data_IF_578183343367
#
_entry.id   IF_578183343367
#
_cell.length_a   1.000
_cell.length_b   1.000
_cell.length_c   1.000
_cell.angle_alpha   90.00
_cell.angle_beta   90.00
_cell.angle_gamma   90.00
#
_symmetry.space_group_name_H-M   'P 1'
#
loop_
_entity.id
_entity.type
_entity.pdbx_description
1 polymer ?
#
# COMPACT_ATOMS: atom_id res chain seq x y z
N UNK A 1 16.31 2.98 -8.62
CA UNK A 1 15.67 2.28 -8.93
C UNK A 1 14.44 3.17 -8.66
N UNK A 2 13.30 3.43 -10.19
CA UNK A 2 12.10 4.15 -9.82
C UNK A 2 11.20 3.24 -9.92
N UNK A 3 10.15 3.84 -8.84
CA UNK A 3 8.92 3.43 -9.26
C UNK A 3 8.43 2.52 -10.03
N UNK A 4 8.07 3.51 -11.54
CA UNK A 4 7.32 2.57 -12.84
C UNK A 4 8.59 1.43 -13.17
N UNK A 5 9.78 1.08 -12.59
CA UNK A 5 10.81 0.58 -13.18
C UNK A 5 10.34 -0.59 -12.19
N UNK A 6 10.28 -0.51 -10.73
CA UNK A 6 9.76 -1.24 -9.92
C UNK A 6 9.05 -2.30 -10.36
N UNK A 7 7.50 -1.83 -10.84
CA UNK A 7 6.25 -1.80 -11.23
C UNK A 7 6.48 -3.16 -12.50
N UNK A 8 7.52 -2.35 -13.67
CA UNK A 8 8.25 -3.03 -14.63
C UNK A 8 9.12 -4.45 -14.46
N UNK A 9 9.32 -4.69 -13.50
CA UNK A 9 9.90 -5.69 -13.36
C UNK A 9 9.04 -7.10 -12.54
N UNK A 10 8.09 -6.12 -11.24
CA UNK A 10 7.23 -7.03 -11.12
C UNK A 10 6.10 -7.20 -11.73
N UNK A 11 5.81 -6.85 -12.57
CA UNK A 11 4.86 -7.31 -13.68
C UNK A 11 5.51 -8.33 -14.65
N UNK A 12 7.03 -8.18 -14.97
CA UNK A 12 7.55 -9.21 -15.85
C UNK A 12 7.76 -10.62 -15.22
N UNK A 13 8.24 -10.60 -13.61
CA UNK A 13 8.02 -11.85 -13.02
C UNK A 13 6.92 -12.39 -13.00
N UNK A 14 5.65 -11.44 -12.65
CA UNK A 14 4.38 -12.18 -12.82
C UNK A 14 3.75 -12.96 -14.46
N UNK A 15 4.46 -12.42 -15.18
CA UNK A 15 4.59 -13.21 -16.71
C UNK A 15 3.24 -12.43 -17.48
N UNK A 16 3.15 -10.99 -16.95
CA UNK A 16 1.93 -10.16 -17.32
C UNK A 16 2.25 -9.56 -18.39
N UNK A 17 1.29 -9.61 -19.63
CA UNK A 17 2.08 -8.41 -20.53
C UNK A 17 1.24 -7.64 -20.41
N UNK A 18 1.43 -6.33 -21.12
CA UNK A 18 0.77 -5.28 -21.42
C UNK A 18 -0.84 -4.89 -20.79
N UNK A 19 -1.74 -5.60 -21.68
CA UNK A 19 -2.71 -6.04 -21.72
C UNK A 19 -3.17 -6.44 -20.32
N UNK A 20 -2.70 -7.82 -19.97
CA UNK A 20 -3.37 -7.85 -18.59
C UNK A 20 -2.84 -7.14 -17.42
N UNK A 21 -1.97 -6.27 -17.72
CA UNK A 21 -1.34 -5.58 -16.53
C UNK A 21 -2.32 -4.03 -16.82
N UNK A 22 -2.70 -3.88 -17.61
CA UNK A 22 -3.94 -3.15 -17.92
C UNK A 22 -4.91 -2.96 -17.11
N UNK A 23 -5.40 -4.19 -17.65
CA UNK A 23 -6.83 -5.47 -17.06
C UNK A 23 -6.99 -5.11 -15.79
N UNK A 24 -5.85 -5.72 -14.99
CA UNK A 24 -5.86 -5.90 -13.66
C UNK A 24 -5.81 -4.90 -12.59
N UNK A 25 -5.26 -3.80 -13.23
CA UNK A 25 -5.10 -2.38 -12.75
C UNK A 25 -6.07 -1.47 -12.71
N UNK A 26 -6.82 -1.89 -13.85
CA UNK A 26 -8.00 -1.10 -14.52
C UNK A 26 -7.44 0.25 -14.76
N UNK A 27 -6.31 0.55 -15.57
CA UNK A 27 -6.23 1.38 -16.17
C UNK A 27 -5.92 1.15 -17.52
N UNK A 28 -5.87 3.15 -18.18
CA UNK A 28 -5.60 2.40 -19.53
C UNK A 28 -4.58 1.66 -20.60
N UNK A 29 -5.04 0.94 -21.20
CA UNK A 29 -3.38 -0.06 -22.22
C UNK A 29 -2.47 1.24 -22.33
N UNK A 30 -2.46 2.82 -23.19
CA UNK A 30 -1.87 3.45 -23.47
C UNK A 30 -0.78 4.18 -22.04
N UNK A 31 -1.45 4.27 -21.01
CA UNK A 31 -0.90 4.31 -19.37
C UNK A 31 0.22 2.93 -18.98
N UNK A 32 -0.34 2.16 -19.11
CA UNK A 32 0.42 0.91 -18.71
C UNK A 32 1.59 0.62 -19.71
N UNK A 33 1.30 0.75 -21.08
CA UNK A 33 2.81 1.14 -21.85
C UNK A 33 3.79 1.99 -21.33
N UNK A 34 3.13 3.00 -21.37
CA UNK A 34 3.97 4.19 -20.74
C UNK A 34 4.88 3.64 -19.50
N UNK A 35 4.09 3.16 -18.39
CA UNK A 35 4.39 3.04 -17.39
C UNK A 35 5.46 1.55 -17.67
N UNK A 36 5.41 1.05 -18.71
CA UNK A 36 6.51 -0.30 -18.77
C UNK A 36 7.55 0.14 -19.70
N UNK A 37 7.22 1.17 -20.80
CA UNK A 37 8.45 1.35 -21.64
C UNK A 37 8.94 2.97 -21.39
N UNK A 38 8.42 3.69 -20.95
CA UNK A 38 9.22 4.53 -19.87
C UNK A 38 9.06 5.06 -18.88
N UNK A 39 9.90 4.38 -17.81
CA UNK A 39 10.19 4.64 -16.45
C UNK A 39 10.56 5.49 -15.71
N UNK A 40 10.99 6.65 -16.49
CA UNK A 40 11.35 8.48 -16.21
C UNK A 40 10.17 9.06 -16.04
N UNK A 41 8.91 8.55 -16.30
CA UNK A 41 7.58 9.31 -15.91
C UNK A 41 6.97 9.36 -14.44
N UNK A 42 7.08 10.24 -13.77
CA UNK A 42 6.39 10.29 -12.29
C UNK A 42 4.74 10.01 -12.46
N UNK A 43 4.03 9.06 -11.74
CA UNK A 43 3.21 8.43 -11.92
C UNK A 43 2.13 8.57 -10.90
N UNK A 44 1.29 9.54 -11.27
CA UNK A 44 -0.32 10.14 -10.67
C UNK A 44 -0.28 9.53 -9.45
N UNK A 45 -0.75 9.56 -8.52
CA UNK A 45 -0.79 8.84 -7.23
C UNK A 45 -2.19 8.23 -7.43
N UNK A 46 -2.92 7.96 -7.90
CA UNK A 46 -4.09 7.53 -8.10
C UNK A 46 -4.13 6.26 -9.00
N UNK A 47 -3.14 6.76 -10.37
CA UNK A 47 -2.33 5.21 -11.10
C UNK A 47 -1.30 4.19 -10.35
N UNK A 48 -0.96 5.23 -9.80
CA UNK A 48 0.31 4.43 -8.63
C UNK A 48 -0.15 3.50 -7.55
N UNK A 49 -1.45 3.91 -7.17
CA UNK A 49 -2.25 3.21 -6.28
C UNK A 49 -3.04 2.34 -6.85
N UNK A 50 -3.60 1.74 -7.91
CA UNK A 50 -3.89 0.99 -8.54
C UNK A 50 -2.82 -0.19 -9.39
N UNK A 51 -1.52 0.57 -9.41
CA UNK A 51 -0.66 -0.85 -10.10
C UNK A 51 -0.46 -1.30 -8.86
N UNK A 52 -0.26 -0.67 -7.11
CA UNK A 52 0.31 -1.05 -6.24
C UNK A 52 -0.83 -2.64 -5.71
N UNK A 53 -2.32 -2.12 -6.04
CA UNK A 53 -3.53 -2.92 -5.86
C UNK A 53 -3.60 -3.89 -6.63
N UNK A 54 -3.20 -3.79 -7.86
CA UNK A 54 -2.81 -4.83 -8.88
C UNK A 54 -2.09 -5.77 -8.52
N UNK A 55 -0.85 -5.38 -7.93
CA UNK A 55 0.50 -6.30 -7.60
C UNK A 55 0.23 -6.81 -6.05
N UNK A 56 -0.79 -6.65 -5.34
CA UNK A 56 -0.87 -6.84 -3.93
C UNK A 56 -0.11 -5.96 -3.04
N UNK A 57 0.07 -5.13 -3.31
CA UNK A 57 0.85 -3.95 -2.89
C UNK A 57 0.29 -3.45 -2.45
N UNK A 58 0.91 -2.62 -1.21
CA UNK A 58 0.72 -1.16 -0.45
C UNK A 58 1.08 -0.13 -1.26
N UNK A 59 0.92 0.91 -1.59
CA UNK A 59 1.67 2.23 -2.41
C UNK A 59 2.83 2.32 -1.71
N UNK A 60 3.06 2.30 -0.12
CA UNK A 60 3.96 2.41 0.65
C UNK A 60 5.14 1.80 0.28
N UNK A 61 4.72 0.33 -0.08
CA UNK A 61 5.49 -1.07 -0.15
C UNK A 61 5.99 -0.54 -1.48
N UNK A 62 5.31 -0.73 -2.38
CA UNK A 62 5.69 -0.18 -3.61
C UNK A 62 7.14 0.97 -4.09
N UNK A 63 6.75 2.32 -2.77
CA UNK A 63 7.84 3.19 -3.17
C UNK A 63 8.90 3.03 -2.35
N UNK A 64 9.07 2.35 -1.02
CA UNK A 64 9.58 2.50 0.31
C UNK A 64 10.68 0.95 -0.02
N UNK A 65 10.13 0.20 -0.32
CA UNK A 65 10.38 -1.43 -0.20
C UNK A 65 11.91 -1.60 -1.28
N UNK A 66 13.14 -1.94 -1.20
CA UNK A 66 13.43 -2.56 -2.54
C UNK A 66 13.05 -3.70 -3.40
N UNK A 67 13.19 -4.22 -4.64
CA UNK A 67 12.52 -5.22 -5.33
C UNK A 67 12.88 -6.37 -4.81
N UNK A 68 14.35 -6.26 -4.21
CA UNK A 68 14.47 -7.76 -3.62
C UNK A 68 13.27 -8.26 -2.50
N UNK A 69 12.60 -7.16 -1.60
CA UNK A 69 11.70 -7.58 -0.60
C UNK A 69 10.55 -8.05 -1.04
N UNK A 70 10.14 -7.12 -2.44
CA UNK A 70 8.74 -7.08 -3.39
C UNK A 70 9.00 -8.23 -4.02
N UNK A 71 9.58 -8.97 -4.65
CA UNK A 71 9.50 -10.32 -5.06
C UNK A 71 9.27 -11.63 -4.29
N UNK A 72 9.08 -11.66 -3.22
CA UNK A 72 8.64 -13.37 -2.45
C UNK A 72 7.13 -12.84 -2.16
N UNK A 73 6.69 -11.67 -1.90
CA UNK A 73 5.42 -11.04 -1.52
C UNK A 73 4.87 -11.11 -3.15
N UNK A 74 4.88 -10.38 -4.14
CA UNK A 74 4.21 -10.52 -5.51
C UNK A 74 4.10 -12.07 -5.81
N UNK A 75 4.97 -12.79 -5.87
CA UNK A 75 5.30 -14.36 -5.81
C UNK A 75 3.87 -14.90 -5.04
N UNK A 76 3.64 -14.66 -3.94
CA UNK A 76 2.25 -15.21 -3.29
C UNK A 76 1.05 -14.39 -3.26
N UNK A 77 1.16 -12.96 -3.66
CA UNK A 77 -0.17 -12.44 -3.30
C UNK A 77 -0.98 -12.97 -4.76
N UNK A 78 -1.82 -13.31 -4.65
CA UNK A 78 -3.45 -13.69 -5.64
C UNK A 78 -3.51 -12.76 -6.57
N UNK A 79 -3.23 -12.90 -7.87
CA UNK A 79 -3.55 -11.84 -9.32
C UNK A 79 -4.84 -12.00 -9.49
N UNK A 80 -5.66 -11.11 -9.13
CA UNK A 80 -6.89 -10.50 -9.68
C UNK A 80 -7.62 -9.68 -8.88
N UNK A 81 -8.95 -9.01 -8.56
CA UNK A 81 -9.68 -8.33 -7.76
C UNK A 81 -9.60 -8.68 -6.33
N UNK A 82 -9.51 -7.60 -5.89
CA UNK A 82 -9.35 -8.72 -4.09
C UNK A 82 -10.65 -10.03 -3.53
N UNK A 83 -10.60 -11.18 -4.07
CA UNK A 83 -11.27 -12.10 -3.38
C UNK A 83 -12.02 -11.67 -2.13
N UNK A 84 -13.25 -11.88 -2.18
CA UNK A 84 -14.33 -11.55 -1.18
C UNK A 84 -13.69 -12.26 0.10
N UNK A 85 -12.97 -11.19 1.12
CA UNK A 85 -12.80 -11.05 2.65
C UNK A 85 -13.52 -12.31 3.26
N UNK A 86 -12.40 -13.32 3.71
CA UNK A 86 -13.60 -14.62 4.47
C UNK A 86 -13.22 -14.01 6.02
N UNK A 87 -13.75 -13.35 6.68
CA UNK A 87 -14.14 -13.58 7.84
C UNK A 87 -14.74 -14.85 9.13
N UNK A 88 -14.92 -15.73 8.20
CA UNK A 88 -15.75 -17.22 8.90
C UNK A 88 -14.43 -17.41 10.41
N UNK A 89 -13.31 -17.44 9.80
CA UNK A 89 -12.01 -17.69 10.79
C UNK A 89 -12.10 -16.64 12.21
N UNK A 90 -12.57 -15.64 12.12
CA UNK A 90 -12.16 -14.20 13.18
C UNK A 90 -13.73 -13.98 14.05
N UNK A 91 -14.08 -14.54 14.67
CA UNK A 91 -15.49 -14.10 15.35
C UNK A 91 -14.99 -12.39 15.84
N UNK A 92 -13.67 -12.31 16.93
CA UNK A 92 -13.30 -10.82 17.57
C UNK A 92 -13.83 -9.89 16.56
N UNK A 93 -13.08 -10.13 14.93
CA UNK A 93 -13.07 -8.94 13.59
C UNK A 93 -14.98 -8.58 13.74
N UNK A 94 -15.27 -10.26 13.30
CA UNK A 94 -16.56 -9.63 13.45
C UNK A 94 -17.60 -9.04 14.05
N UNK A 95 -17.65 -8.92 15.26
CA UNK A 95 -17.89 -8.66 16.24
C UNK A 95 -17.99 -7.41 16.67
N UNK A 96 -16.81 -6.48 16.60
CA UNK A 96 -15.77 -5.52 15.76
C UNK A 96 -16.51 -4.97 14.99
N UNK A 97 -16.33 -5.54 13.83
CA UNK A 97 -17.19 -4.74 12.44
C UNK A 97 -19.07 -4.24 13.14
N UNK A 98 -19.22 -5.07 13.74
CA UNK A 98 -20.78 -5.18 13.92
C UNK A 98 -21.13 -3.84 14.82
N UNK A 99 -20.02 -3.76 15.84
CA UNK A 99 -20.26 -2.89 16.69
C UNK A 99 -19.67 -1.19 16.38
N UNK A 100 -19.12 -1.27 15.24
CA UNK A 100 -18.88 0.11 14.87
C UNK A 100 -18.63 0.29 13.25
N UNK A 101 -20.14 -0.37 12.65
CA UNK A 101 -20.54 -0.13 11.55
C UNK A 101 -20.18 1.15 10.44
N UNK A 102 -19.88 2.50 11.09
CA UNK A 102 -19.43 3.56 10.52
C UNK A 102 -18.25 3.11 10.31
N UNK A 103 -17.39 2.46 11.37
CA UNK A 103 -15.89 2.62 11.12
C UNK A 103 -15.13 1.76 10.11
N UNK A 104 -16.34 0.68 10.15
CA UNK A 104 -15.98 -0.39 9.40
C UNK A 104 -16.13 -0.39 7.87
N UNK A 105 -16.95 0.98 7.65
CA UNK A 105 -17.50 1.50 6.12
C UNK A 105 -16.48 1.85 5.93
N UNK A 106 -15.44 2.42 6.34
CA UNK A 106 -14.22 3.73 6.19
C UNK A 106 -13.10 2.98 6.07
N UNK A 107 -13.10 1.49 6.27
CA UNK A 107 -11.75 0.58 5.88
C UNK A 107 -12.09 -0.04 4.53
N UNK A 108 -10.67 0.16 4.05
CA UNK A 108 -10.60 -0.49 2.60
C UNK A 108 -10.39 -1.68 2.95
N UNK A 109 -10.40 -2.68 1.64
CA UNK A 109 -9.83 -4.11 1.61
C UNK A 109 -8.84 -4.44 1.71
N UNK A 110 -7.81 -3.55 1.87
CA UNK A 110 -6.01 -3.52 1.83
C UNK A 110 -6.24 -3.38 3.49
N UNK A 111 -6.81 -2.35 4.02
CA UNK A 111 -6.47 -2.58 5.56
C UNK A 111 -7.38 -3.62 5.90
N UNK A 112 -8.62 -4.19 6.05
CA UNK A 112 -9.06 -4.94 6.55
C UNK A 112 -8.17 -6.27 6.28
N UNK A 113 -7.30 -6.46 5.12
CA UNK A 113 -6.50 -7.44 4.88
C UNK A 113 -4.95 -7.58 5.20
N UNK A 114 -4.77 -6.62 5.95
CA UNK A 114 -3.57 -6.32 6.76
C UNK A 114 -4.17 -6.70 8.29
N UNK A 115 -5.39 -6.24 8.89
CA UNK A 115 -5.50 -6.70 9.49
C UNK A 115 -5.91 -7.86 9.75
N UNK A 116 -6.35 -9.22 8.68
CA UNK A 116 -6.44 -10.34 8.96
C UNK A 116 -5.36 -11.21 8.63
N UNK A 117 -4.10 -10.15 8.36
CA UNK A 117 -2.61 -11.31 7.97
C UNK A 117 -2.39 -10.66 9.53
N UNK A 118 -2.48 -9.50 10.44
CA UNK A 118 -1.96 -9.43 11.57
C UNK A 118 -2.11 -10.59 12.53
N UNK A 119 -3.53 -11.12 12.28
CA UNK A 119 -3.74 -12.41 13.21
C UNK A 119 -2.98 -13.76 12.50
N UNK A 120 -2.78 -13.59 11.41
CA UNK A 120 -1.80 -15.23 11.13
C UNK A 120 -0.48 -15.33 11.91
N UNK A 121 -0.25 -14.17 12.13
CA UNK A 121 1.41 -14.80 12.22
C UNK A 121 1.44 -13.94 14.43
N UNK A 122 1.34 -15.07 15.13
CA UNK A 122 1.68 -15.67 16.47
C UNK A 122 1.22 -14.62 17.40
N UNK A 123 -0.14 -14.95 18.18
CA UNK A 123 -0.46 -14.61 19.06
C UNK A 123 -2.16 -14.27 19.42
N UNK A 124 -3.28 -14.27 20.14
CA UNK A 124 -4.38 -14.05 20.38
C UNK A 124 -4.34 -12.55 20.13
N UNK A 125 -4.82 -11.81 19.13
CA UNK A 125 -5.37 -10.76 18.86
C UNK A 125 -6.26 -10.54 19.83
N UNK A 126 -6.74 -9.67 21.15
CA UNK A 126 -7.52 -9.72 22.11
C UNK A 126 -8.40 -8.08 21.54
N UNK A 127 -9.81 -7.87 21.48
CA UNK A 127 -10.37 -6.93 21.10
C UNK A 127 -9.51 -5.36 21.32
N UNK A 128 -8.89 -5.21 21.95
CA UNK A 128 -7.97 -4.18 22.33
C UNK A 128 -7.11 -4.13 21.31
N UNK A 129 -6.52 -5.22 20.86
CA UNK A 129 -5.30 -5.17 19.89
C UNK A 129 -6.15 -4.80 18.43
N UNK A 130 -7.30 -5.21 17.84
CA UNK A 130 -8.29 -4.97 16.77
C UNK A 130 -8.35 -3.35 16.99
N UNK A 131 -8.65 -2.77 18.40
CA UNK A 131 -9.20 -1.68 18.03
C UNK A 131 -7.64 -0.65 18.23
N UNK A 132 -6.62 -0.82 18.86
CA UNK A 132 -5.16 0.18 18.53
C UNK A 132 -5.07 -0.22 17.33
N UNK A 133 -5.21 -1.14 16.68
CA UNK A 133 -4.83 -1.26 14.91
C UNK A 133 -5.68 0.03 13.81
N UNK A 134 -6.57 -0.78 14.32
CA UNK A 134 -7.47 0.85 13.70
C UNK A 134 -8.03 2.03 14.05
N UNK A 135 -7.09 2.22 15.16
CA UNK A 135 -6.65 3.94 15.75
C UNK A 135 -5.50 3.92 15.05
N UNK A 136 -4.86 3.14 14.75
CA UNK A 136 -3.22 3.69 14.32
C UNK A 136 -3.52 3.91 13.14
N UNK A 137 -4.35 3.12 12.11
CA UNK A 137 -4.65 3.22 10.58
C UNK A 137 -5.88 4.42 10.56
N UNK A 138 -6.50 4.41 11.29
CA UNK A 138 -7.33 6.09 11.75
C UNK A 138 -6.13 7.53 12.05
N UNK A 139 -5.23 7.37 12.25
CA UNK A 139 -4.33 7.92 12.63
C UNK A 139 -3.36 8.07 11.88
N UNK A 140 -3.10 7.42 11.30
CA UNK A 140 -2.25 6.99 9.84
C UNK A 140 -3.02 7.96 8.52
N UNK A 141 -4.24 8.02 8.77
CA UNK A 141 -5.03 8.52 7.45
C UNK A 141 -4.97 9.98 7.76
N UNK A 142 -5.45 10.35 8.88
CA UNK A 142 -5.81 11.93 9.07
C UNK A 142 -4.25 12.54 9.15
N UNK A 143 -3.60 11.98 9.82
CA UNK A 143 -2.37 12.77 9.72
C UNK A 143 -1.65 12.62 7.81
N UNK A 144 -1.66 11.78 6.55
CA UNK A 144 -1.45 11.87 5.74
C UNK A 144 -2.45 13.02 5.33
N UNK A 145 -3.77 13.02 5.47
CA UNK A 145 -4.44 14.00 4.97
C UNK A 145 -3.99 16.27 5.55
N UNK A 146 -3.46 15.80 7.12
CA UNK A 146 -2.84 16.99 7.18
C UNK A 146 -1.93 17.29 6.53
N UNK A 147 -1.29 16.49 6.35
CA UNK A 147 0.60 16.53 5.69
C UNK A 147 -0.10 17.07 4.21
N UNK A 148 -1.07 16.68 3.12
CA UNK A 148 -1.37 17.15 1.91
C UNK A 148 -1.75 18.33 2.13
N UNK A 149 -3.11 19.00 3.37
CA UNK A 149 -3.19 20.29 3.24
C UNK A 149 -1.99 21.18 3.43
N UNK A 150 -1.24 20.96 4.50
CA UNK A 150 -0.18 21.57 5.13
C UNK A 150 1.00 21.53 3.38
N UNK A 151 1.13 20.69 2.42
CA UNK A 151 2.03 20.60 1.53
C UNK A 151 1.50 21.76 0.78
N UNK A 152 -0.19 22.51 0.55
CA UNK A 152 -0.70 22.90 -0.74
C UNK A 152 -0.65 24.40 -0.03
N UNK A 153 0.27 24.45 1.47
CA UNK A 153 0.51 25.85 1.84
C UNK A 153 1.43 26.27 1.85
N UNK A 154 1.98 27.78 2.58
CA UNK A 154 3.83 28.48 2.65
C UNK A 154 4.63 27.39 3.65
N UNK A 155 3.98 26.89 4.46
CA UNK A 155 4.72 25.64 5.38
C UNK A 155 5.33 24.67 4.64
N UNK A 156 5.18 24.11 3.12
CA UNK A 156 5.76 23.60 1.84
C UNK A 156 7.15 22.90 2.42
N UNK A 157 7.88 24.16 2.96
CA UNK A 157 9.65 24.25 2.98
C UNK A 157 9.92 23.53 4.09
N UNK A 158 9.03 24.07 5.08
CA UNK A 158 9.51 23.60 6.68
C UNK A 158 8.66 21.94 6.95
N UNK A 159 8.19 21.57 6.19
CA UNK A 159 7.10 20.14 5.82
C UNK A 159 8.54 19.48 5.23
N UNK A 160 9.06 19.80 4.57
CA UNK A 160 9.91 18.75 3.61
C UNK A 160 11.19 18.69 4.23
N UNK A 161 11.83 19.75 5.41
CA UNK A 161 12.74 19.83 5.98
C UNK A 161 12.56 18.97 6.96
N UNK A 162 11.32 18.80 7.46
CA UNK A 162 11.27 18.02 8.74
C UNK A 162 11.27 16.11 8.42
N UNK A 163 10.48 16.08 7.41
CA UNK A 163 10.20 14.75 6.83
C UNK A 163 11.34 14.31 5.98
N UNK A 164 12.38 14.91 5.84
CA UNK A 164 13.71 15.05 5.20
C UNK A 164 14.89 14.44 6.67
N UNK A 165 14.46 14.95 7.90
CA UNK A 165 15.19 14.92 9.16
C UNK A 165 14.64 13.60 9.57
N UNK A 166 13.20 13.10 8.94
CA UNK A 166 13.16 12.01 9.71
C UNK A 166 13.24 10.98 8.83
N UNK A 167 13.41 11.11 7.76
CA UNK A 167 13.59 10.46 6.62
C UNK A 167 15.12 9.55 6.80
N UNK A 168 16.15 10.98 7.14
CA UNK A 168 17.22 10.42 7.29
C UNK A 168 17.40 9.32 8.47
N UNK A 169 16.65 9.40 9.61
CA UNK A 169 16.74 8.47 10.93
C UNK A 169 16.13 7.26 10.88
N UNK A 170 15.10 7.02 9.31
CA UNK A 170 14.87 5.95 9.60
C UNK A 170 15.32 4.92 8.49
N UNK A 171 16.39 5.27 7.21
CA UNK A 171 17.87 4.86 7.17
C UNK A 171 18.51 4.51 7.78
N UNK A 172 18.90 2.84 7.81
CA UNK A 172 20.01 2.44 8.12
C UNK A 172 21.78 3.96 8.06
N UNK A 173 22.52 4.12 8.95
CA UNK A 173 23.50 4.74 9.00
C UNK A 173 24.16 3.64 8.17
N UNK A 174 24.44 3.65 6.82
CA UNK A 174 25.67 3.02 5.82
C UNK A 174 24.70 2.24 5.07
N UNK A 175 24.04 2.66 4.00
CA UNK A 175 24.66 2.18 2.38
C UNK A 175 25.59 3.17 1.24
N UNK A 176 26.84 3.13 1.90
CA UNK A 176 27.74 4.21 1.14
C UNK A 176 29.20 4.16 1.70
N UNK A 177 29.77 3.52 0.80
CA UNK A 177 31.24 3.31 0.90
C UNK A 177 31.45 2.00 -0.32
#
# INVERSE_FOLDING_TARGET
MNVPEKIARLVAERGWNQDEFAQRAGIARTTARGILTHPERDLRNATLRRCADALGLSVNDLVSLPLDRLLPRVRHAPAGPPAPLDFSDQPLLQHWLADHPERAARLSQAELEELISLQGVGGPLTLHGIEHFVNLIERRRELLRRVEIIAGTELLDVLEKLVELMWEHIQPPGAGR
#
